data_IF_317900370708
#
_entry.id   IF_317900370708
#
_cell.length_a   1.000
_cell.length_b   1.000
_cell.length_c   1.000
_cell.angle_alpha   90.00
_cell.angle_beta   90.00
_cell.angle_gamma   90.00
#
_symmetry.space_group_name_H-M   'P 1'
#
loop_
_entity.id
_entity.type
_entity.pdbx_description
1 polymer ?
#
# COMPACT_ATOMS: atom_id res chain seq x y z
N UNK A 1 25.84 48.49 25.55
CA UNK A 1 27.17 48.64 24.69
C UNK A 1 28.32 47.89 26.12
N UNK A 2 28.83 46.61 25.25
CA UNK A 2 29.87 46.52 25.74
C UNK A 2 29.92 46.02 27.33
N UNK A 3 29.21 44.38 27.85
CA UNK A 3 29.41 43.89 28.71
C UNK A 3 29.02 42.44 28.72
N UNK A 4 29.76 41.79 27.19
CA UNK A 4 28.70 39.97 27.04
C UNK A 4 30.23 39.22 26.75
N UNK A 5 31.35 39.33 26.64
CA UNK A 5 32.41 38.56 26.46
C UNK A 5 33.36 37.78 27.02
N UNK A 6 33.13 37.89 28.38
CA UNK A 6 34.25 37.61 29.15
C UNK A 6 33.47 36.34 30.35
N UNK A 7 32.37 35.68 30.07
CA UNK A 7 32.07 34.44 30.56
C UNK A 7 31.66 33.41 30.25
N UNK A 8 32.45 33.30 28.82
CA UNK A 8 32.63 31.61 28.55
C UNK A 8 33.58 30.98 28.62
N UNK A 9 34.90 31.11 29.09
CA UNK A 9 35.93 31.01 29.28
C UNK A 9 36.46 29.89 30.78
N UNK A 10 35.64 29.23 31.19
CA UNK A 10 35.49 28.92 32.56
C UNK A 10 34.34 27.57 32.73
N UNK A 11 35.03 25.98 32.30
CA UNK A 11 34.92 24.91 32.94
C UNK A 11 34.02 24.22 32.79
N UNK A 12 33.65 23.38 32.20
CA UNK A 12 32.63 22.13 31.82
C UNK A 12 32.19 22.07 30.42
N UNK A 13 31.69 20.92 29.99
CA UNK A 13 31.13 20.22 29.20
C UNK A 13 29.65 20.87 28.52
N UNK A 14 28.80 20.74 30.03
CA UNK A 14 27.96 21.25 30.10
C UNK A 14 27.51 22.92 29.88
N UNK A 15 28.23 24.07 30.61
CA UNK A 15 28.47 25.22 29.90
C UNK A 15 28.58 25.25 28.71
N UNK A 16 29.75 24.85 27.94
CA UNK A 16 30.03 24.85 26.82
C UNK A 16 28.43 24.78 25.68
N UNK A 17 27.78 23.81 25.83
CA UNK A 17 26.78 23.39 25.13
C UNK A 17 25.75 25.13 25.70
N UNK A 18 25.40 24.90 26.68
CA UNK A 18 24.12 26.68 27.07
C UNK A 18 24.84 27.38 26.48
N UNK A 19 25.89 27.75 26.33
CA UNK A 19 27.07 28.85 26.02
C UNK A 19 26.89 29.22 24.23
N UNK A 20 26.59 27.53 23.49
CA UNK A 20 26.20 27.52 22.41
C UNK A 20 24.73 27.50 21.52
N UNK A 21 23.89 27.41 22.83
CA UNK A 21 22.62 27.33 22.47
C UNK A 21 22.64 28.39 22.53
N UNK A 22 22.69 29.75 23.54
CA UNK A 22 22.64 31.23 23.39
C UNK A 22 22.75 31.68 22.64
N UNK A 23 24.41 31.43 21.98
CA UNK A 23 24.80 31.89 21.01
C UNK A 23 23.92 31.47 19.76
N UNK A 24 23.39 30.88 19.64
CA UNK A 24 22.32 30.35 18.43
C UNK A 24 20.85 30.91 18.58
N UNK A 25 20.34 30.85 19.68
CA UNK A 25 19.20 31.61 20.13
C UNK A 25 19.42 33.22 19.84
N UNK A 26 20.76 34.16 20.13
CA UNK A 26 21.03 35.45 19.91
C UNK A 26 21.20 35.98 18.70
N UNK A 27 22.02 34.35 17.52
CA UNK A 27 21.78 34.67 16.23
C UNK A 27 20.56 34.30 14.92
N UNK A 28 19.62 33.36 15.82
CA UNK A 28 18.30 33.35 14.93
C UNK A 28 17.39 34.25 15.77
N UNK A 29 17.85 35.72 16.78
CA UNK A 29 16.77 36.75 17.04
C UNK A 29 15.61 35.95 17.37
N UNK A 30 15.71 34.98 18.34
CA UNK A 30 14.84 34.45 18.96
C UNK A 30 14.68 34.80 20.20
N UNK A 31 13.94 35.78 20.53
CA UNK A 31 13.97 36.58 22.08
C UNK A 31 13.44 36.07 23.07
N UNK A 32 12.04 34.99 22.92
CA UNK A 32 11.50 34.54 23.43
C UNK A 32 11.50 32.76 23.15
N UNK A 33 11.83 31.92 23.75
CA UNK A 33 12.01 30.68 23.37
C UNK A 33 10.78 29.90 23.67
N UNK A 34 10.17 30.48 24.94
CA UNK A 34 8.72 30.47 25.32
C UNK A 34 7.71 30.42 24.11
N UNK A 35 7.64 31.57 23.74
CA UNK A 35 7.08 31.82 22.91
C UNK A 35 6.79 31.02 21.36
N UNK A 36 8.11 30.36 21.02
CA UNK A 36 8.26 29.92 19.52
C UNK A 36 7.79 28.06 20.25
N UNK A 37 8.17 27.80 21.43
CA UNK A 37 7.49 26.86 21.64
C UNK A 37 6.19 26.40 21.68
N UNK A 38 5.29 28.34 21.96
CA UNK A 38 3.76 27.56 21.91
C UNK A 38 3.56 27.65 20.56
N UNK A 39 4.27 28.53 19.72
CA UNK A 39 4.72 28.37 18.11
C UNK A 39 4.35 27.19 17.70
N UNK A 40 5.31 26.57 18.33
CA UNK A 40 5.54 24.69 17.49
C UNK A 40 4.62 24.20 18.04
N UNK A 41 4.51 24.09 19.20
CA UNK A 41 3.37 23.62 19.74
C UNK A 41 1.78 23.69 18.87
N UNK A 42 1.54 24.92 18.67
CA UNK A 42 0.51 25.29 17.98
C UNK A 42 0.53 24.69 16.64
N UNK A 43 1.24 24.82 15.83
CA UNK A 43 1.47 24.13 14.59
C UNK A 43 1.27 22.41 14.41
N UNK A 44 2.06 21.94 15.41
CA UNK A 44 1.97 20.33 15.89
C UNK A 44 0.82 20.34 15.50
N UNK A 45 -0.01 20.63 16.79
CA UNK A 45 -1.79 20.76 16.46
C UNK A 45 -2.33 20.71 15.65
N UNK A 46 -2.07 21.65 14.62
CA UNK A 46 -2.92 22.47 13.51
C UNK A 46 -2.51 21.54 12.40
N UNK A 47 -1.16 21.15 12.53
CA UNK A 47 -0.37 19.75 10.91
C UNK A 47 -1.13 18.45 12.13
N UNK A 48 -1.60 18.13 13.35
CA UNK A 48 -1.29 16.47 13.13
C UNK A 48 -2.38 15.87 12.44
N UNK A 49 -3.74 16.27 12.23
CA UNK A 49 -4.47 15.32 11.23
C UNK A 49 -3.55 14.91 9.97
N UNK A 50 -2.84 15.72 9.56
CA UNK A 50 -2.30 15.45 8.69
C UNK A 50 -1.04 14.53 8.69
N UNK A 51 -0.47 14.66 9.68
CA UNK A 51 0.89 13.83 9.96
C UNK A 51 -0.11 12.61 10.50
N UNK A 52 -1.53 12.38 11.24
CA UNK A 52 -1.92 10.99 11.39
C UNK A 52 -2.24 10.86 9.91
N UNK A 53 -2.63 11.38 8.67
CA UNK A 53 -3.20 10.52 7.36
C UNK A 53 -2.08 9.91 6.65
N UNK A 54 -0.86 11.23 6.68
CA UNK A 54 0.36 10.25 6.05
C UNK A 54 1.43 9.60 6.72
N UNK A 55 1.51 9.78 7.87
CA UNK A 55 3.18 8.89 8.74
C UNK A 55 2.33 7.67 8.78
N UNK A 56 1.06 8.24 9.62
CA UNK A 56 0.71 6.48 10.36
C UNK A 56 0.52 5.44 9.51
N UNK A 57 -0.32 5.61 8.24
CA UNK A 57 -0.17 4.46 7.31
C UNK A 57 1.29 4.15 7.03
N UNK A 58 2.20 5.46 6.89
CA UNK A 58 3.53 4.42 6.22
C UNK A 58 4.54 3.78 7.48
N UNK A 59 4.28 4.51 8.33
CA UNK A 59 4.73 3.69 9.56
C UNK A 59 3.93 2.13 9.94
N UNK A 60 2.81 2.07 9.90
CA UNK A 60 2.04 0.69 9.89
C UNK A 60 2.75 -0.25 9.00
N UNK A 61 2.87 0.59 7.77
CA UNK A 61 3.30 -0.73 7.05
C UNK A 61 4.80 -1.25 7.12
N UNK A 62 5.57 -0.10 7.43
CA UNK A 62 7.22 -0.27 8.05
C UNK A 62 7.22 -1.11 8.82
N UNK A 63 6.41 -0.81 10.25
CA UNK A 63 6.44 -1.88 10.86
C UNK A 63 5.83 -3.20 10.89
N UNK A 64 4.77 -3.55 10.10
CA UNK A 64 4.79 -4.79 9.37
C UNK A 64 5.99 -5.51 8.57
N UNK A 65 6.40 -4.78 7.91
CA UNK A 65 7.69 -5.17 7.38
C UNK A 65 8.82 -5.53 8.31
N UNK A 66 9.21 -4.89 8.97
CA UNK A 66 10.49 -4.97 10.50
C UNK A 66 9.88 -6.27 11.52
N UNK A 67 8.25 -6.25 11.61
CA UNK A 67 7.37 -7.48 12.49
C UNK A 67 7.87 -8.87 11.65
N UNK A 68 7.89 -9.08 10.29
CA UNK A 68 7.73 -9.72 9.23
C UNK A 68 9.82 -10.22 9.39
N UNK A 69 10.18 -9.38 9.18
CA UNK A 69 12.00 -9.43 9.46
C UNK A 69 12.10 -10.24 10.26
N UNK A 70 11.56 -9.54 11.71
CA UNK A 70 11.94 -10.38 12.89
C UNK A 70 11.18 -11.49 12.91
N UNK A 71 10.04 -11.98 12.94
CA UNK A 71 9.57 -13.21 12.91
C UNK A 71 10.78 -14.64 11.69
N UNK A 72 10.81 -14.24 10.82
CA UNK A 72 11.82 -14.28 9.83
C UNK A 72 13.35 -14.65 10.44
N UNK A 73 13.95 -13.76 11.16
CA UNK A 73 14.92 -14.44 12.18
C UNK A 73 14.91 -15.33 12.90
N UNK A 74 13.89 -15.12 13.79
CA UNK A 74 13.85 -16.18 14.54
C UNK A 74 13.26 -17.38 14.53
N UNK A 75 12.27 -18.06 13.15
CA UNK A 75 12.15 -18.87 13.07
C UNK A 75 13.11 -19.34 12.56
N UNK A 76 14.27 -18.32 11.69
CA UNK A 76 15.66 -19.22 11.01
C UNK A 76 16.97 -19.42 12.13
N UNK A 77 16.23 -19.04 13.28
CA UNK A 77 17.70 -19.41 14.54
C UNK A 77 17.24 -20.13 14.68
N UNK A 78 16.34 -20.80 14.42
CA UNK A 78 16.07 -22.57 14.99
C UNK A 78 16.33 -23.34 13.94
N UNK A 79 16.06 -23.07 12.75
CA UNK A 79 15.94 -23.87 11.95
C UNK A 79 18.19 -23.79 11.03
N UNK A 80 18.79 -22.87 11.65
CA UNK A 80 20.38 -22.51 11.72
C UNK A 80 20.43 -23.49 12.09
N UNK A 81 20.55 -23.51 13.64
CA UNK A 81 20.63 -24.59 14.51
C UNK A 81 21.36 -26.43 14.16
N UNK A 82 19.97 -26.47 13.06
CA UNK A 82 19.58 -28.01 12.28
C UNK A 82 21.13 -27.33 11.25
N UNK A 83 21.27 -26.53 10.67
CA UNK A 83 21.67 -26.50 9.18
C UNK A 83 23.47 -25.79 9.13
N UNK A 84 23.87 -26.02 10.67
CA UNK A 84 25.24 -25.56 10.42
C UNK A 84 26.12 -26.54 10.48
N UNK A 85 26.72 -26.79 9.06
CA UNK A 85 27.47 -27.11 8.34
C UNK A 85 28.64 -26.21 7.60
N UNK A 86 29.67 -25.93 8.54
CA UNK A 86 31.16 -25.77 8.01
C UNK A 86 31.24 -24.95 6.93
N UNK A 87 30.25 -24.00 6.57
CA UNK A 87 30.60 -22.37 5.85
C UNK A 87 29.66 -21.68 5.95
N UNK A 88 30.32 -20.74 6.51
CA UNK A 88 29.70 -19.06 6.48
C UNK A 88 29.14 -18.23 5.41
N UNK A 89 29.60 -18.95 4.59
CA UNK A 89 29.41 -18.10 3.00
C UNK A 89 28.28 -19.30 2.33
N UNK A 90 27.86 -20.34 2.81
CA UNK A 90 26.80 -20.92 2.70
C UNK A 90 25.79 -20.48 3.10
N UNK A 91 25.67 -20.03 4.09
CA UNK A 91 24.41 -19.81 4.98
C UNK A 91 24.30 -18.58 4.48
N UNK A 92 24.92 -17.34 4.47
CA UNK A 92 24.81 -16.68 3.93
C UNK A 92 24.23 -16.27 2.75
N UNK A 93 24.74 -17.28 1.72
CA UNK A 93 23.96 -16.98 0.35
C UNK A 93 22.34 -17.75 0.58
N UNK A 94 22.62 -18.46 1.22
CA UNK A 94 21.29 -19.11 1.58
C UNK A 94 19.92 -18.31 2.11
N UNK A 95 20.70 -17.15 3.10
CA UNK A 95 20.08 -16.09 3.48
C UNK A 95 19.65 -14.97 2.82
N UNK A 96 20.52 -14.29 2.07
CA UNK A 96 20.50 -13.81 0.73
C UNK A 96 19.59 -14.43 -0.71
N UNK A 97 19.40 -15.60 -0.93
CA UNK A 97 18.25 -16.00 -1.87
C UNK A 97 17.15 -15.93 -1.02
N UNK A 98 16.88 -16.22 0.26
CA UNK A 98 15.75 -16.34 0.99
C UNK A 98 15.01 -14.67 1.13
N UNK A 99 15.95 -13.83 1.65
CA UNK A 99 15.53 -12.62 1.47
C UNK A 99 15.39 -11.98 0.08
N UNK A 100 15.99 -12.61 -1.01
CA UNK A 100 15.69 -12.14 -2.29
C UNK A 100 13.92 -12.84 -3.04
N UNK A 101 14.09 -13.80 -2.55
CA UNK A 101 12.79 -14.44 -2.56
C UNK A 101 11.07 -13.75 -1.56
N UNK A 102 11.57 -12.65 -1.58
CA UNK A 102 11.40 -11.22 -0.36
C UNK A 102 9.49 -11.36 -0.89
N UNK A 103 9.16 -12.24 -1.97
CA UNK A 103 7.24 -12.41 -2.16
C UNK A 103 7.09 -13.60 -1.49
N UNK A 104 7.67 -14.37 -1.65
CA UNK A 104 7.14 -15.77 -0.76
C UNK A 104 7.54 -15.79 0.72
N UNK A 105 8.49 -14.75 1.51
CA UNK A 105 8.73 -14.49 2.81
C UNK A 105 7.47 -13.71 3.24
N UNK A 106 7.15 -12.32 2.51
CA UNK A 106 5.84 -11.43 3.19
C UNK A 106 4.51 -12.28 2.83
N UNK A 107 4.34 -13.23 2.05
CA UNK A 107 3.25 -13.90 2.22
C UNK A 107 3.45 -15.05 3.65
N UNK A 108 4.08 -15.83 3.63
CA UNK A 108 4.57 -17.06 4.79
C UNK A 108 3.95 -15.78 5.97
N UNK A 109 4.65 -14.38 6.07
CA UNK A 109 4.77 -13.59 7.60
C UNK A 109 3.23 -13.77 7.69
N UNK A 110 2.21 -12.84 6.33
CA UNK A 110 0.86 -12.85 6.34
C UNK A 110 0.01 -14.39 6.33
N UNK A 111 0.36 -15.60 6.04
CA UNK A 111 -0.53 -16.66 5.83
C UNK A 111 -1.44 -16.47 6.62
N UNK A 112 -1.70 -16.60 7.87
CA UNK A 112 -2.55 -16.85 9.00
C UNK A 112 -3.70 -15.81 9.02
N UNK A 113 -3.30 -14.17 8.54
CA UNK A 113 -4.31 -13.09 8.76
C UNK A 113 -4.88 -13.62 6.78
N UNK A 114 -4.19 -14.23 5.89
CA UNK A 114 -4.79 -13.98 4.64
C UNK A 114 -5.76 -15.44 4.19
N UNK A 115 -5.10 -16.38 5.37
CA UNK A 115 -6.32 -17.57 5.53
C UNK A 115 -7.04 -17.20 6.32
N UNK A 116 -7.63 -16.51 6.91
CA UNK A 116 -8.32 -15.82 7.83
C UNK A 116 -9.40 -15.15 6.92
N UNK A 117 -9.10 -14.06 6.42
CA UNK A 117 -9.79 -14.02 5.19
C UNK A 117 -10.51 -14.77 3.93
N UNK A 118 -10.44 -15.87 3.95
CA UNK A 118 -10.60 -16.69 2.87
C UNK A 118 -9.65 -16.45 1.55
N UNK A 119 -8.73 -15.70 1.66
CA UNK A 119 -7.54 -15.82 0.13
C UNK A 119 -7.15 -16.92 0.08
N UNK A 120 -7.44 -17.17 -1.30
CA UNK A 120 -6.46 -18.40 -2.11
C UNK A 120 -4.91 -18.48 -1.81
N UNK A 121 -4.11 -18.36 -1.52
CA UNK A 121 -2.49 -18.48 -1.99
C UNK A 121 -2.41 -19.83 -2.68
N UNK A 122 -2.17 -19.59 -3.82
CA UNK A 122 -1.60 -20.47 -4.50
C UNK A 122 -1.38 -20.28 -6.06
N UNK A 123 -1.15 -21.52 -6.57
CA UNK A 123 -1.10 -21.57 -8.17
C UNK A 123 -2.66 -21.65 -8.42
N UNK A 124 -2.57 -21.33 -10.03
CA UNK A 124 -3.20 -21.37 -10.67
C UNK A 124 -4.47 -22.57 -10.34
N UNK A 125 -4.00 -23.82 -10.14
CA UNK A 125 -4.63 -25.13 -10.38
C UNK A 125 -5.52 -25.37 -8.87
N UNK A 126 -5.21 -24.60 -7.52
CA UNK A 126 -5.92 -24.00 -6.36
C UNK A 126 -7.15 -23.38 -6.96
N UNK A 127 -6.88 -22.41 -7.48
CA UNK A 127 -8.49 -21.15 -8.05
C UNK A 127 -9.33 -22.18 -8.84
N UNK A 128 -9.01 -22.81 -9.70
CA UNK A 128 -9.94 -23.79 -10.33
C UNK A 128 -10.33 -24.87 -9.91
N UNK A 129 -9.47 -25.61 -8.98
CA UNK A 129 -10.50 -26.54 -8.18
C UNK A 129 -11.36 -25.96 -7.29
N UNK A 130 -11.01 -24.41 -6.60
CA UNK A 130 -12.14 -23.93 -5.71
C UNK A 130 -13.24 -23.66 -6.63
N UNK A 131 -13.13 -23.18 -7.84
CA UNK A 131 -14.44 -23.15 -8.58
C UNK A 131 -15.11 -24.09 -8.87
N UNK A 132 -14.71 -25.16 -9.53
CA UNK A 132 -14.82 -26.53 -9.58
C UNK A 132 -15.98 -26.78 -8.54
N UNK A 133 -14.93 -26.59 -7.36
CA UNK A 133 -16.00 -27.11 -5.51
C UNK A 133 -17.44 -25.92 -5.74
N UNK A 134 -17.45 -25.53 -6.47
CA UNK A 134 -18.55 -24.54 -6.21
C UNK A 134 -18.78 -23.37 -5.86
N UNK A 135 -17.03 -22.76 -5.42
CA UNK A 135 -17.14 -21.88 -4.37
C UNK A 135 -16.54 -20.30 -5.50
N UNK A 136 -17.51 -19.27 -4.72
CA UNK A 136 -16.88 -18.24 -5.76
C UNK A 136 -15.81 -17.95 -4.75
N UNK A 137 -15.01 -17.02 -6.62
CA UNK A 137 -13.84 -16.65 -6.44
C UNK A 137 -13.50 -15.45 -6.93
N UNK A 138 -13.05 -14.13 -6.07
CA UNK A 138 -12.43 -13.03 -6.50
C UNK A 138 -11.33 -12.87 -6.22
N UNK A 139 -10.96 -12.51 -8.05
CA UNK A 139 -9.85 -12.06 -8.48
C UNK A 139 -9.67 -10.73 -8.95
N UNK A 140 -8.43 -10.06 -8.65
CA UNK A 140 -7.89 -8.35 -9.13
C UNK A 140 -6.67 -8.78 -10.25
N UNK A 141 -6.82 -8.77 -11.54
CA UNK A 141 -6.67 -8.74 -12.53
C UNK A 141 -5.04 -8.22 -12.93
N UNK A 142 -5.32 -6.68 -12.22
CA UNK A 142 -3.96 -5.53 -12.40
C UNK A 142 -3.11 -5.88 -10.79
N UNK A 143 -3.89 -6.62 -9.65
CA UNK A 143 -2.99 -7.17 -8.71
C UNK A 143 -2.25 -6.14 -7.94
N UNK A 144 -1.40 -6.17 -7.42
CA UNK A 144 -0.39 -4.58 -6.54
C UNK A 144 -0.39 -3.80 -7.32
N UNK A 145 0.33 -4.32 -8.56
CA UNK A 145 0.45 -2.74 -9.19
C UNK A 145 -0.62 -2.07 -9.73
N UNK A 146 -1.69 -2.17 -10.13
CA UNK A 146 -2.98 -1.49 -10.32
C UNK A 146 -3.32 -1.25 -8.84
N UNK A 147 -3.14 -1.51 -7.47
CA UNK A 147 -3.37 -1.13 -6.42
C UNK A 147 -2.45 0.25 -6.31
N UNK A 148 -1.15 -0.11 -6.43
CA UNK A 148 -0.42 0.95 -5.91
C UNK A 148 -0.20 2.33 -7.23
N UNK A 149 -0.07 1.80 -8.32
CA UNK A 149 -0.29 3.02 -9.68
C UNK A 149 -1.55 3.66 -9.96
N UNK A 150 -2.67 2.88 -10.03
CA UNK A 150 -3.53 3.73 -10.08
C UNK A 150 -4.17 4.86 -9.58
N UNK A 151 -4.92 5.74 -10.34
CA UNK A 151 -5.23 7.07 -10.00
C UNK A 151 -6.55 7.53 -10.38
N UNK A 152 -6.80 8.81 -10.18
CA UNK A 152 -8.28 9.19 -10.40
C UNK A 152 -8.65 9.40 -11.43
N UNK A 153 -7.74 8.90 -12.60
CA UNK A 153 -8.31 8.56 -13.88
C UNK A 153 -9.33 7.10 -14.01
N UNK A 154 -8.71 6.32 -13.19
CA UNK A 154 -9.56 5.14 -13.17
C UNK A 154 -9.05 4.51 -14.01
N UNK A 155 -7.78 4.43 -14.78
CA UNK A 155 -7.16 3.68 -16.22
C UNK A 155 -7.04 2.45 -15.89
N UNK A 156 -6.92 1.00 -16.45
CA UNK A 156 -7.20 -0.55 -16.35
C UNK A 156 -5.77 -0.59 -16.30
N UNK A 157 -4.65 -1.04 -15.47
CA UNK A 157 -3.75 -1.38 -15.64
C UNK A 157 -3.42 -2.70 -15.33
N UNK A 158 -3.80 -3.04 -15.94
CA UNK A 158 -3.32 -5.00 -16.40
C UNK A 158 -2.38 -5.74 -17.48
N UNK A 159 -2.13 -4.54 -18.51
CA UNK A 159 -1.19 -5.14 -19.07
C UNK A 159 -1.11 -6.11 -19.89
N UNK A 160 -0.26 -6.96 -20.10
CA UNK A 160 -0.58 -8.55 -20.93
C UNK A 160 -1.33 -9.41 -19.80
N UNK A 161 -1.55 -9.21 -19.00
CA UNK A 161 -1.84 -10.03 -17.95
C UNK A 161 -3.17 -11.13 -18.21
N UNK A 162 -3.47 -12.36 -18.00
CA UNK A 162 -4.96 -13.37 -18.86
C UNK A 162 -4.83 -14.58 -17.67
N UNK A 163 -4.21 -14.35 -17.03
CA UNK A 163 -4.27 -15.79 -15.73
C UNK A 163 -5.69 -15.59 -15.62
N UNK A 164 -6.63 -14.96 -15.05
CA UNK A 164 -7.75 -14.88 -14.29
C UNK A 164 -8.67 -15.03 -15.44
N UNK A 165 -8.50 -14.96 -16.90
CA UNK A 165 -9.54 -15.23 -17.57
C UNK A 165 -9.28 -16.90 -18.30
N UNK A 166 -7.76 -17.73 -17.89
CA UNK A 166 -7.34 -18.67 -18.11
C UNK A 166 -8.26 -19.82 -16.90
N UNK A 167 -8.05 -18.94 -15.94
CA UNK A 167 -8.47 -20.03 -14.74
C UNK A 167 -10.49 -19.98 -15.08
N UNK A 168 -10.84 -19.31 -15.59
CA UNK A 168 -12.16 -19.37 -16.01
C UNK A 168 -13.05 -19.71 -16.77
N UNK A 169 -11.81 -20.13 -18.06
CA UNK A 169 -11.43 -21.32 -18.92
C UNK A 169 -11.34 -22.66 -18.94
N UNK A 170 -10.17 -22.90 -17.92
CA UNK A 170 -10.45 -24.04 -17.29
C UNK A 170 -10.88 -24.52 -16.38
N UNK A 171 -11.60 -24.05 -15.89
CA UNK A 171 -12.87 -24.59 -14.46
C UNK A 171 -14.54 -24.16 -15.52
N UNK A 172 -14.35 -23.70 -16.55
CA UNK A 172 -15.50 -23.61 -17.42
C UNK A 172 -17.15 -22.81 -16.84
N UNK A 173 -16.27 -21.45 -15.80
CA UNK A 173 -17.14 -21.09 -15.18
C UNK A 173 -17.07 -19.14 -15.70
N UNK A 174 -18.55 -19.15 -15.54
CA UNK A 174 -18.92 -17.46 -16.40
C UNK A 174 -17.54 -16.52 -15.30
N UNK A 175 -16.85 -15.27 -16.09
CA UNK A 175 -16.87 -13.97 -15.08
C UNK A 175 -17.91 -13.09 -15.13
N UNK A 176 -18.05 -12.45 -14.09
CA UNK A 176 -18.87 -11.66 -13.42
C UNK A 176 -17.73 -10.09 -13.06
N UNK A 177 -18.17 -9.18 -14.21
CA UNK A 177 -17.53 -7.86 -14.23
C UNK A 177 -17.52 -7.02 -12.77
N UNK A 178 -17.16 -7.02 -11.65
CA UNK A 178 -17.98 -5.86 -10.73
C UNK A 178 -16.92 -4.66 -11.00
N UNK A 179 -17.13 -3.72 -10.26
CA UNK A 179 -16.79 -2.32 -10.19
C UNK A 179 -16.97 -1.43 -8.82
N UNK A 180 -16.20 -0.83 -7.58
CA UNK A 180 -16.38 -0.53 -6.84
C UNK A 180 -16.05 1.33 -6.77
N UNK A 181 -17.46 2.03 -7.06
CA UNK A 181 -17.37 3.31 -6.92
C UNK A 181 -16.59 4.14 -5.78
N UNK A 182 -15.57 5.31 -6.20
CA UNK A 182 -15.28 6.20 -5.01
C UNK A 182 -14.00 5.53 -4.41
N UNK A 183 -13.55 3.94 -4.86
CA UNK A 183 -11.70 3.62 -4.32
C UNK A 183 -11.02 4.46 -4.55
N UNK A 184 -10.48 5.26 -5.37
CA UNK A 184 -9.99 5.88 -4.91
C UNK A 184 -9.65 7.19 -4.71
N UNK A 185 -10.85 7.59 -4.23
CA UNK A 185 -10.97 8.70 -3.41
C UNK A 185 -10.85 8.78 -1.67
N UNK A 186 -11.40 7.15 -1.50
CA UNK A 186 -11.22 6.52 -0.41
C UNK A 186 -9.98 6.85 -0.04
N UNK A 187 -9.00 5.93 -0.76
CA UNK A 187 -7.55 6.15 -0.74
C UNK A 187 -6.39 6.38 -1.95
N UNK A 188 -5.80 6.61 -1.88
CA UNK A 188 -4.97 6.84 -2.48
C UNK A 188 -3.05 6.65 -1.98
N UNK A 189 -2.69 6.74 -3.55
CA UNK A 189 -1.12 6.22 -3.39
C UNK A 189 -0.38 7.58 -4.05
N UNK A 190 0.77 7.45 -3.28
CA UNK A 190 1.79 8.02 -3.96
C UNK A 190 2.65 7.44 -4.88
N UNK A 191 1.80 6.83 -5.88
CA UNK A 191 2.35 5.59 -6.36
C UNK A 191 2.53 6.66 -8.04
N UNK A 192 2.10 7.88 -8.15
CA UNK A 192 2.66 8.79 -8.96
C UNK A 192 3.97 9.24 -9.12
N UNK A 193 4.96 9.28 -8.50
CA UNK A 193 6.12 9.57 -8.29
C UNK A 193 7.28 8.47 -8.71
N UNK A 194 8.08 9.16 -9.75
CA UNK A 194 8.61 8.15 -10.51
C UNK A 194 10.13 7.16 -9.61
N UNK A 195 10.08 7.70 -8.36
CA UNK A 195 10.86 6.72 -7.08
C UNK A 195 10.31 6.08 -6.60
N UNK A 196 9.00 5.73 -6.73
CA UNK A 196 8.08 4.54 -5.68
C UNK A 196 8.08 3.65 -6.77
N UNK A 197 7.71 4.23 -8.17
CA UNK A 197 7.57 3.03 -9.44
C UNK A 197 8.82 2.47 -9.93
N UNK A 198 9.93 3.27 -9.60
CA UNK A 198 11.20 2.80 -9.89
C UNK A 198 11.75 1.63 -9.13
N UNK A 199 11.38 1.81 -7.50
CA UNK A 199 11.39 1.36 -6.79
C UNK A 199 11.03 -0.20 -6.84
N UNK A 200 9.92 -0.05 -6.83
CA UNK A 200 8.49 -1.35 -7.09
C UNK A 200 9.00 -2.25 -8.34
N UNK A 201 9.67 -1.03 -9.66
CA UNK A 201 9.81 -2.36 -11.24
C UNK A 201 11.22 -2.91 -10.30
N UNK A 202 12.58 -2.08 -9.82
CA UNK A 202 13.57 -2.43 -9.64
C UNK A 202 14.12 -3.98 -8.60
N UNK A 203 13.33 -3.32 -7.59
CA UNK A 203 13.53 -3.92 -6.14
C UNK A 203 12.14 -5.40 -6.11
N UNK A 204 11.24 -4.97 -6.67
CA UNK A 204 9.64 -5.58 -6.47
C UNK A 204 9.13 -5.56 -4.94
N UNK A 205 9.77 -3.93 -4.37
CA UNK A 205 9.46 -3.94 -3.12
C UNK A 205 8.04 -2.99 -3.01
N UNK A 206 7.10 -3.06 -2.50
CA UNK A 206 5.54 -2.67 -2.57
C UNK A 206 6.10 -1.37 -1.43
N UNK A 207 6.60 -0.34 -1.36
CA UNK A 207 7.03 0.37 -0.84
C UNK A 207 6.45 1.57 -1.36
N UNK A 208 5.43 1.62 -1.68
CA UNK A 208 3.79 3.09 -2.01
C UNK A 208 3.46 3.70 -0.49
N UNK A 209 4.08 4.70 -0.50
CA UNK A 209 2.83 5.66 0.53
C UNK A 209 1.19 5.20 0.57
N UNK A 210 0.90 4.93 1.00
CA UNK A 210 -0.66 5.38 0.99
C UNK A 210 -1.43 6.36 1.94
N UNK A 211 -2.35 7.17 1.19
CA UNK A 211 -3.12 8.20 2.34
C UNK A 211 -4.45 7.93 1.72
N UNK A 212 -5.58 8.22 3.02
CA UNK A 212 -6.84 8.80 2.86
C UNK A 212 -7.53 7.69 3.73
N UNK A 213 -8.09 7.15 3.99
CA UNK A 213 -9.24 6.53 4.74
C UNK A 213 -10.47 7.95 4.88
N UNK A 214 -10.83 8.41 3.66
CA UNK A 214 -11.39 9.35 3.84
C UNK A 214 -13.16 8.63 4.04
N UNK A 215 -13.93 8.69 4.62
CA UNK A 215 -15.34 8.64 4.86
C UNK A 215 -16.51 8.95 3.76
N UNK A 216 -16.14 7.95 2.61
CA UNK A 216 -16.55 8.38 0.92
C UNK A 216 -17.81 7.25 1.24
N UNK A 217 -19.09 7.31 0.36
CA UNK A 217 -19.73 6.21 0.11
C UNK A 217 -19.11 4.76 -1.18
N UNK A 218 -18.75 4.07 -0.54
CA UNK A 218 -18.60 2.93 -1.63
C UNK A 218 -20.12 2.56 -2.23
N UNK A 219 -19.95 2.19 -3.84
CA UNK A 219 -21.19 1.68 -4.31
C UNK A 219 -20.52 0.56 -5.30
N UNK A 220 -20.80 -0.67 -5.29
CA UNK A 220 -20.02 -1.91 -5.80
C UNK A 220 -21.67 -2.33 -7.12
N UNK A 221 -20.97 -2.31 -8.16
CA UNK A 221 -21.89 -2.49 -9.45
C UNK A 221 -21.35 -4.03 -9.73
N UNK A 222 -22.18 -4.63 -9.78
CA UNK A 222 -21.85 -6.31 -11.19
C UNK A 222 -22.13 -6.03 -12.37
N UNK A 223 -21.69 -6.03 -13.56
CA UNK A 223 -21.84 -6.06 -14.45
C UNK A 223 -22.88 -7.67 -14.93
N UNK A 224 -23.44 -7.65 -16.23
CA UNK A 224 -23.33 -8.96 -16.93
C UNK A 224 -22.55 -10.58 -16.66
N UNK A 225 -23.11 -11.44 -16.89
CA UNK A 225 -21.79 -12.05 -16.60
C UNK A 225 -21.99 -12.83 -17.95
N UNK A 226 -20.02 -12.76 -18.26
CA UNK A 226 -19.29 -13.18 -19.61
C UNK A 226 -19.45 -14.31 -19.80
N UNK A 227 -20.70 -15.28 -20.42
CA UNK A 227 -20.18 -16.55 -20.35
C UNK A 227 -19.39 -17.28 -20.83
N UNK A 228 -19.03 -18.34 -20.21
CA UNK A 228 -17.64 -19.44 -20.92
C UNK A 228 -18.07 -19.81 -22.16
N UNK A 229 -17.22 -19.81 -23.34
CA UNK A 229 -17.79 -19.89 -24.87
C UNK A 229 -16.42 -20.93 -25.16
N UNK A 230 -17.06 -21.88 -25.45
CA UNK A 230 -15.98 -23.37 -25.95
C UNK A 230 -14.93 -22.43 -27.28
N UNK A 231 -13.92 -23.03 -26.99
CA UNK A 231 -12.67 -22.16 -28.00
C UNK A 231 -12.30 -21.22 -27.74
N UNK A 232 -12.77 -20.20 -26.80
CA UNK A 232 -12.25 -18.30 -26.61
C UNK A 232 -10.91 -18.99 -26.16
N UNK A 233 -10.24 -17.40 -26.74
CA UNK A 233 -8.78 -17.87 -26.38
C UNK A 233 -8.78 -16.79 -24.78
N UNK A 234 -8.16 -17.28 -23.93
CA UNK A 234 -7.37 -16.06 -22.91
C UNK A 234 -7.51 -14.45 -22.59
N UNK A 235 -7.37 -14.50 -24.14
CA UNK A 235 -6.61 -13.16 -24.78
C UNK A 235 -7.96 -12.31 -24.51
N UNK A 236 -8.92 -12.91 -25.79
CA UNK A 236 -10.03 -12.30 -26.21
C UNK A 236 -11.33 -12.30 -24.98
N UNK A 237 -10.69 -13.46 -23.93
CA UNK A 237 -11.84 -13.39 -22.48
C UNK A 237 -11.36 -11.98 -22.11
N UNK A 238 -10.24 -12.09 -21.75
CA UNK A 238 -9.49 -11.35 -20.65
C UNK A 238 -10.03 -9.08 -21.29
N UNK A 239 -10.04 -9.46 -22.85
CA UNK A 239 -10.39 -8.05 -23.41
C UNK A 239 -12.12 -7.85 -23.77
N UNK A 240 -12.67 -8.80 -23.58
CA UNK A 240 -13.85 -9.09 -23.32
C UNK A 240 -14.31 -8.55 -21.81
N UNK A 241 -13.82 -8.61 -20.75
CA UNK A 241 -13.67 -8.34 -19.24
C UNK A 241 -13.19 -6.96 -19.08
N UNK A 242 -12.31 -6.53 -19.65
CA UNK A 242 -11.23 -5.46 -19.50
C UNK A 242 -12.93 -3.85 -20.17
N UNK A 243 -13.50 -4.41 -21.00
CA UNK A 243 -14.23 -4.12 -22.05
C UNK A 243 -15.35 -3.96 -20.84
N UNK A 244 -15.99 -4.70 -20.54
CA UNK A 244 -16.85 -5.27 -19.45
C UNK A 244 -16.79 -3.66 -18.41
N UNK A 245 -15.66 -3.76 -17.71
CA UNK A 245 -15.08 -3.11 -16.30
C UNK A 245 -15.28 -1.73 -16.75
N UNK A 246 -14.60 -1.37 -17.83
CA UNK A 246 -14.51 0.11 -18.92
C UNK A 246 -15.86 0.67 -18.47
N UNK A 247 -16.96 -0.25 -19.13
CA UNK A 247 -18.14 0.09 -18.96
C UNK A 247 -18.64 0.32 -17.76
N UNK A 248 -18.27 -0.17 -17.01
CA UNK A 248 -18.90 -0.09 -15.64
C UNK A 248 -18.60 1.38 -14.93
N UNK A 249 -17.13 1.26 -14.98
CA UNK A 249 -16.36 2.73 -14.51
C UNK A 249 -17.35 3.75 -15.36
N UNK A 250 -17.62 3.94 -16.64
CA UNK A 250 -17.53 5.26 -17.21
C UNK A 250 -19.02 5.38 -16.77
N UNK A 251 -20.01 4.32 -16.75
CA UNK A 251 -21.37 4.65 -16.42
C UNK A 251 -21.41 4.79 -15.03
N UNK A 252 -20.73 4.76 -14.12
CA UNK A 252 -20.93 4.70 -12.73
C UNK A 252 -19.86 5.51 -11.73
N UNK A 253 -18.57 6.10 -12.65
CA UNK A 253 -17.31 7.06 -11.69
C UNK A 253 -17.79 8.17 -12.59
N UNK A 254 -17.48 8.99 -11.72
CA UNK A 254 -17.26 10.61 -12.42
C UNK A 254 -15.62 10.50 -12.26
N UNK A 255 -15.22 10.75 -13.74
CA UNK A 255 -13.66 10.77 -13.94
C UNK A 255 -13.35 12.27 -14.62
N UNK A 256 -11.95 12.84 -14.03
CA UNK A 256 -11.95 12.66 -12.89
C UNK A 256 -12.10 12.31 -11.61
N UNK A 257 -11.58 11.76 -10.57
CA UNK A 257 -12.66 11.49 -9.56
C UNK A 257 -11.96 12.41 -8.59
N UNK A 258 -12.71 13.52 -7.76
CA UNK A 258 -12.63 14.24 -6.73
C UNK A 258 -13.53 13.93 -5.43
N UNK A 259 -12.00 13.51 -4.58
CA UNK A 259 -12.48 13.30 -3.03
C UNK A 259 -13.40 14.53 -2.56
N UNK A 260 -13.20 15.80 -2.67
CA UNK A 260 -14.12 16.42 -2.59
C UNK A 260 -16.11 16.49 -2.43
N UNK A 261 -16.17 16.08 -3.86
CA UNK A 261 -17.33 15.45 -4.61
C UNK A 261 -17.86 13.94 -4.08
N UNK A 262 -16.98 13.52 -3.36
CA UNK A 262 -17.12 11.97 -3.44
C UNK A 262 -17.62 11.83 -2.02
N UNK A 263 -17.34 12.99 -1.05
CA UNK A 263 -17.17 13.10 0.49
C UNK A 263 -18.58 14.03 0.77
N UNK A 264 -19.31 14.83 -0.34
CA UNK A 264 -20.67 15.66 -0.18
C UNK A 264 -21.37 14.30 -1.05
N UNK A 265 -21.06 13.78 -2.02
CA UNK A 265 -22.12 12.30 -2.05
C UNK A 265 -22.64 11.37 -1.20
N UNK A 266 -22.40 11.60 -0.02
CA UNK A 266 -22.47 10.46 1.24
C UNK A 266 -23.34 11.18 1.43
N UNK A 267 -23.83 12.95 2.20
CA UNK A 267 -24.53 13.74 2.31
C UNK A 267 -25.93 14.08 1.38
N UNK A 268 -25.72 13.10 0.12
CA UNK A 268 -27.14 13.39 -0.95
C UNK A 268 -27.77 11.98 -0.78
N UNK A 269 -28.63 12.02 -0.17
CA UNK A 269 -29.88 10.94 -0.23
C UNK A 269 -30.69 11.13 -1.90
N UNK A 270 -29.90 9.69 -2.41
CA UNK A 270 -30.38 9.50 -3.97
C UNK A 270 -31.39 8.80 -3.57
N UNK A 271 -32.83 9.33 -4.10
CA UNK A 271 -34.31 8.78 -3.78
C UNK A 271 -33.74 7.64 -4.58
N UNK A 272 -34.59 6.27 -4.28
CA UNK A 272 -34.49 5.03 -4.88
C UNK A 272 -35.49 5.04 -5.98
N UNK A 273 -34.94 5.35 -7.14
CA UNK A 273 -35.17 4.95 -8.54
C UNK A 273 -35.96 3.48 -8.24
N UNK A 274 -37.46 3.47 -8.28
CA UNK A 274 -37.96 2.46 -7.76
C UNK A 274 -38.49 1.93 -9.22
#
# INVERSE_FOLDING_TARGET
>A
MRAGNESCMAWSSMTYLTCLVDFWEAWIGLDNLEDYLNYVDYLIWVFMPLIIVFILPFLTVVFLYLSILFLLVYKRKNELKEAYSNSLWDGARKTLATLWDGHATIWHGFKPLIEAFGVIHGPKEECVKALRNGHLLGISPGGLREALFSDETYTIIWGSRKGFAQVAIDAEVPIIPMFTQNIREAYRTLGVLRVFRWLYEKCRLPLVPTYGGFPVKFRTYLGDPIPYVPGITAAELAEKTKSAIQSLIDKHQRIPGNIFQALLERFHRRQKES
#
